data_IF_815934840611
#
_entry.id   IF_815934840611
#
_cell.length_a   1.000
_cell.length_b   1.000
_cell.length_c   1.000
_cell.angle_alpha   90.00
_cell.angle_beta   90.00
_cell.angle_gamma   90.00
#
_symmetry.space_group_name_H-M   'P 1'
#
loop_
_entity.id
_entity.type
_entity.pdbx_description
1 polymer ?
#
# COMPACT_ATOMS: atom_id res chain seq x y z
N UNK A 1 -5.23 -2.19 -16.14
CA UNK A 1 -6.32 -2.48 -15.85
C UNK A 1 -7.02 -3.97 -15.62
N UNK A 2 -6.99 -4.77 -16.70
CA UNK A 2 -7.21 -5.83 -16.73
C UNK A 2 -6.80 -6.89 -15.45
N UNK A 3 -5.41 -6.57 -15.42
CA UNK A 3 -4.85 -7.73 -13.96
C UNK A 3 -5.93 -6.98 -13.00
N UNK A 4 -5.87 -6.03 -12.66
CA UNK A 4 -6.16 -5.76 -11.09
C UNK A 4 -7.98 -6.23 -11.30
N UNK A 5 -8.41 -6.30 -12.30
CA UNK A 5 -9.96 -6.35 -12.60
C UNK A 5 -10.29 -7.72 -12.41
N UNK A 6 -9.63 -8.52 -12.74
CA UNK A 6 -9.10 -10.02 -12.72
C UNK A 6 -8.87 -10.51 -11.54
N UNK A 7 -7.80 -9.64 -10.67
CA UNK A 7 -7.47 -9.87 -9.63
C UNK A 7 -9.01 -9.64 -8.26
N UNK A 8 -9.30 -8.51 -8.30
CA UNK A 8 -10.29 -7.96 -8.00
C UNK A 8 -12.26 -9.08 -7.97
N UNK A 9 -11.78 -9.81 -8.90
CA UNK A 9 -13.20 -10.13 -9.47
C UNK A 9 -13.04 -11.98 -8.71
N UNK A 10 -11.67 -11.96 -8.60
CA UNK A 10 -11.37 -13.54 -8.36
C UNK A 10 -11.14 -13.35 -6.87
N UNK A 11 -10.97 -12.68 -6.45
CA UNK A 11 -11.09 -12.58 -4.67
C UNK A 11 -12.31 -11.69 -4.20
N UNK A 12 -13.30 -11.56 -4.72
CA UNK A 12 -14.01 -10.56 -4.79
C UNK A 12 -14.15 -9.25 -3.60
N UNK A 13 -13.22 -8.54 -4.52
CA UNK A 13 -12.95 -7.18 -3.54
C UNK A 13 -14.51 -6.10 -3.64
N UNK A 14 -14.19 -5.55 -2.77
CA UNK A 14 -15.69 -4.58 -2.29
C UNK A 14 -15.01 -2.88 -2.61
N UNK A 15 -13.64 -2.65 -2.80
CA UNK A 15 -12.92 -1.92 -2.76
C UNK A 15 -11.97 -1.77 -3.98
N UNK A 16 -11.79 -0.24 -4.55
CA UNK A 16 -10.86 -0.33 -5.32
C UNK A 16 -9.41 -0.58 -5.49
N UNK A 17 -8.61 -1.04 -6.56
CA UNK A 17 -7.70 -1.50 -6.64
C UNK A 17 -7.17 0.13 -7.76
N UNK A 18 -6.16 0.72 -7.37
CA UNK A 18 -5.46 1.34 -8.52
C UNK A 18 -4.32 1.12 -8.74
N UNK A 19 -4.41 0.93 -10.13
CA UNK A 19 -3.41 0.90 -11.49
C UNK A 19 -2.53 1.63 -11.52
N UNK A 20 -1.35 1.87 -10.58
CA UNK A 20 0.02 2.64 -10.76
C UNK A 20 0.82 2.48 -11.89
N UNK A 21 1.04 2.39 -12.97
CA UNK A 21 1.85 1.37 -13.76
C UNK A 21 3.34 2.19 -13.90
N UNK A 22 3.00 4.09 -13.95
CA UNK A 22 4.20 4.97 -14.12
C UNK A 22 4.96 5.00 -12.75
N UNK A 23 4.39 4.52 -11.63
CA UNK A 23 4.77 4.40 -10.33
C UNK A 23 5.11 5.79 -10.16
N UNK A 24 4.07 7.31 -10.45
CA UNK A 24 3.61 8.13 -9.62
C UNK A 24 3.24 8.50 -9.01
N UNK A 25 2.61 7.94 -8.41
CA UNK A 25 2.05 7.60 -6.68
C UNK A 25 3.25 6.86 -5.89
N UNK A 26 3.24 6.05 -6.13
CA UNK A 26 4.34 5.17 -5.12
C UNK A 26 5.86 5.44 -5.07
N UNK A 27 6.35 6.62 -6.36
CA UNK A 27 7.06 7.75 -5.83
C UNK A 27 6.86 9.05 -4.79
N UNK A 28 5.50 9.77 -5.05
CA UNK A 28 5.15 10.81 -4.46
C UNK A 28 4.91 10.00 -3.04
N UNK A 29 4.67 8.83 -2.69
CA UNK A 29 4.21 8.40 -1.32
C UNK A 29 6.04 7.57 -0.91
N UNK A 30 6.62 7.97 -1.53
CA UNK A 30 7.81 7.12 -1.16
C UNK A 30 8.05 5.53 -0.93
N UNK A 31 7.47 5.18 -1.65
CA UNK A 31 7.29 3.62 -1.73
C UNK A 31 8.05 3.21 -2.58
N UNK A 32 8.31 3.74 -3.65
CA UNK A 32 9.14 3.35 -4.59
C UNK A 32 10.81 3.11 -4.66
N UNK A 33 11.39 2.11 -4.02
CA UNK A 33 12.44 1.99 -3.27
C UNK A 33 13.39 1.17 -4.17
N UNK A 34 15.09 1.49 -3.47
CA UNK A 34 15.64 0.72 -4.03
C UNK A 34 15.77 -0.29 -2.96
N UNK A 35 15.77 -2.15 -3.97
CA UNK A 35 16.44 -3.04 -3.07
C UNK A 35 17.31 -3.88 -3.98
N UNK A 36 18.27 -4.47 -2.82
CA UNK A 36 19.28 -5.49 -3.06
C UNK A 36 19.06 -6.60 -3.14
N UNK A 37 19.42 -7.46 -3.82
CA UNK A 37 18.72 -9.05 -3.63
C UNK A 37 19.82 -9.57 -4.50
N UNK A 38 20.54 -10.72 -3.99
CA UNK A 38 22.13 -11.41 -4.55
C UNK A 38 22.99 -10.50 -5.11
N UNK A 39 23.52 -9.35 -4.52
CA UNK A 39 24.16 -8.38 -5.44
C UNK A 39 23.76 -7.87 -6.53
N UNK A 40 22.54 -7.49 -7.21
CA UNK A 40 21.79 -6.71 -7.69
C UNK A 40 20.95 -6.27 -7.35
N UNK A 41 21.30 -4.70 -7.24
CA UNK A 41 20.29 -3.30 -7.36
C UNK A 41 18.88 -3.53 -8.49
N UNK A 42 17.65 -3.20 -7.78
CA UNK A 42 16.27 -3.10 -8.61
C UNK A 42 15.27 -1.98 -7.70
N UNK A 43 14.73 -1.39 -8.66
CA UNK A 43 13.62 -0.85 -7.85
C UNK A 43 12.10 -1.53 -7.79
N UNK A 44 11.43 -1.58 -6.49
CA UNK A 44 10.62 -2.23 -5.78
C UNK A 44 9.92 -1.36 -4.81
N UNK A 45 8.39 -2.18 -5.02
CA UNK A 45 7.56 -1.16 -4.16
C UNK A 45 7.78 -2.11 -2.76
N UNK A 46 8.16 -1.13 -1.50
CA UNK A 46 7.91 -1.44 -0.34
C UNK A 46 6.70 -1.77 0.05
N UNK A 47 5.95 -2.28 1.04
CA UNK A 47 4.91 -2.88 1.38
C UNK A 47 4.32 -1.64 2.73
N UNK A 48 3.66 -0.96 2.06
CA UNK A 48 3.57 0.49 2.82
C UNK A 48 1.88 0.51 3.23
N UNK A 49 1.52 0.90 4.05
CA UNK A 49 0.25 1.51 4.20
C UNK A 49 0.13 3.13 5.12
N UNK A 50 -0.94 3.52 4.29
CA UNK A 50 -0.89 4.84 5.21
C UNK A 50 -2.11 5.39 5.25
N UNK A 51 -3.02 6.01 6.41
CA UNK A 51 -3.47 6.39 7.03
C UNK A 51 -3.78 8.09 7.00
N UNK A 52 -4.78 8.60 5.88
CA UNK A 52 -5.19 9.75 5.48
C UNK A 52 -6.42 10.32 6.33
N UNK A 53 -6.22 10.97 7.27
CA UNK A 53 -7.12 12.00 7.97
C UNK A 53 -8.26 12.39 7.16
N UNK A 54 -9.30 12.94 7.64
CA UNK A 54 -10.53 13.80 6.67
C UNK A 54 -10.00 15.26 5.98
N UNK A 55 -9.16 15.84 6.93
CA UNK A 55 -8.15 16.93 5.91
C UNK A 55 -7.00 16.70 5.01
N UNK A 56 -6.92 15.21 4.45
CA UNK A 56 -6.12 14.80 3.42
C UNK A 56 -4.84 15.03 3.98
N UNK A 57 -4.67 14.86 5.02
CA UNK A 57 -3.12 14.58 5.83
C UNK A 57 -3.01 13.18 6.15
N UNK A 58 -1.62 12.85 6.12
CA UNK A 58 -1.25 11.52 6.81
C UNK A 58 -1.06 11.53 8.01
N UNK A 59 -2.17 10.97 8.51
CA UNK A 59 -2.21 11.07 10.23
C UNK A 59 -1.44 9.09 10.65
N UNK A 60 -1.18 8.77 9.91
CA UNK A 60 -0.10 7.34 10.42
C UNK A 60 0.32 6.85 8.81
N UNK A 61 1.53 5.85 9.03
CA UNK A 61 2.31 5.27 8.32
C UNK A 61 3.05 4.07 8.71
N UNK A 62 2.58 3.34 7.90
CA UNK A 62 3.02 1.45 8.10
C UNK A 62 4.32 1.55 7.15
N UNK A 63 5.75 1.65 7.16
CA UNK A 63 6.30 0.79 6.65
C UNK A 63 6.76 -0.26 6.79
N UNK A 64 7.24 -0.94 5.48
CA UNK A 64 8.00 -2.18 5.63
C UNK A 64 6.79 -3.50 6.43
N UNK A 65 5.76 -3.64 5.93
CA UNK A 65 4.03 -4.21 6.59
C UNK A 65 4.32 -5.46 6.40
N UNK A 66 4.90 -6.13 7.28
CA UNK A 66 4.10 -7.72 7.49
C UNK A 66 2.50 -7.91 7.43
N UNK A 67 2.28 -9.03 6.68
CA UNK A 67 0.69 -9.32 6.12
C UNK A 67 -0.16 -9.75 7.12
N UNK A 68 0.73 -10.66 8.14
CA UNK A 68 -0.13 -11.18 9.06
C UNK A 68 -0.82 -10.40 10.27
N UNK A 69 -1.90 -10.38 10.65
CA UNK A 69 -2.69 -9.02 11.44
C UNK A 69 -2.49 -7.67 11.06
N UNK A 70 -2.15 -7.40 10.03
CA UNK A 70 -2.11 -5.74 9.79
C UNK A 70 -3.06 -5.22 9.66
N UNK A 71 -4.21 -5.81 9.10
CA UNK A 71 -6.05 -5.18 8.43
C UNK A 71 -6.23 -5.22 9.57
N UNK A 72 -6.53 -6.01 10.94
CA UNK A 72 -7.14 -5.46 12.22
C UNK A 72 -6.42 -4.75 12.92
N UNK A 73 -4.96 -4.46 12.87
CA UNK A 73 -3.78 -3.65 13.65
C UNK A 73 -4.35 -1.88 12.89
N UNK A 74 -4.61 -2.06 11.30
CA UNK A 74 -5.00 -0.64 11.31
C UNK A 74 -6.13 0.03 11.30
N UNK A 75 -7.56 -1.52 11.29
CA UNK A 75 -8.76 -1.18 11.85
C UNK A 75 -8.76 -0.67 13.13
N UNK A 76 -7.99 -1.26 14.28
CA UNK A 76 -7.70 -0.58 16.04
C UNK A 76 -7.91 0.58 15.80
N UNK A 77 -6.17 1.50 15.08
CA UNK A 77 -5.41 2.32 15.35
C UNK A 77 -6.82 3.43 14.67
N UNK A 78 -7.32 2.94 13.67
CA UNK A 78 -8.29 3.99 13.40
C UNK A 78 -9.58 4.32 14.25
N UNK A 79 -10.15 3.40 14.54
CA UNK A 79 -11.19 3.51 15.49
C UNK A 79 -10.75 4.23 16.81
N UNK A 80 -9.39 4.20 16.92
CA UNK A 80 -8.64 4.83 18.34
C UNK A 80 -8.78 6.75 17.83
N UNK A 81 -8.90 7.02 16.69
CA UNK A 81 -8.32 7.95 16.01
C UNK A 81 -9.62 9.02 15.91
N UNK A 82 -11.07 8.21 15.74
CA UNK A 82 -12.07 8.67 15.88
C UNK A 82 -12.72 8.87 17.26
#
# INVERSE_FOLDING_TARGET
MESHEKFSQKYSFTYPLVSDPDAIVCEAYGVYKEKKMYGKSYMGIERTTFIIDASGKIAHIYPKVKVEGHAAKVLEDVKKMM
#
